data_IF_052089414539
#
_entry.id   IF_052089414539
#
_cell.length_a   1.000
_cell.length_b   1.000
_cell.length_c   1.000
_cell.angle_alpha   90.00
_cell.angle_beta   90.00
_cell.angle_gamma   90.00
#
_symmetry.space_group_name_H-M   'P 1'
#
loop_
_entity.id
_entity.type
_entity.pdbx_description
1 polymer ?
#
# COMPACT_ATOMS: atom_id res chain seq x y z
N UNK A 1 9.09 -1.40 13.74
CA UNK A 1 9.20 -1.11 12.38
C UNK A 1 7.74 -1.30 12.06
N UNK A 2 6.88 -0.41 11.02
CA UNK A 2 5.39 -0.64 10.98
C UNK A 2 5.76 -1.80 9.61
N UNK A 3 4.82 -2.48 10.06
CA UNK A 3 4.14 -3.98 9.43
C UNK A 3 4.27 -3.01 8.16
N UNK A 4 3.28 -2.02 7.72
CA UNK A 4 3.08 -1.92 6.51
C UNK A 4 3.67 -1.27 5.87
N UNK A 5 4.98 -0.93 6.18
CA UNK A 5 5.82 -0.09 5.20
C UNK A 5 7.26 -1.55 4.98
N UNK A 6 7.06 -2.66 5.50
CA UNK A 6 7.68 -4.17 5.26
C UNK A 6 6.79 -4.07 4.05
N UNK A 7 5.22 -4.60 4.11
CA UNK A 7 4.08 -5.13 3.37
C UNK A 7 4.73 -3.85 2.29
N UNK A 8 4.76 -3.17 2.17
CA UNK A 8 4.65 -2.54 0.68
C UNK A 8 6.13 -2.40 0.24
N UNK A 9 7.61 -1.89 1.15
CA UNK A 9 8.66 -2.67 -0.11
C UNK A 9 8.51 -4.14 -0.48
N UNK A 10 7.64 -5.05 -0.22
CA UNK A 10 7.79 -6.09 -0.44
C UNK A 10 6.48 -6.18 -1.77
N UNK A 11 5.53 -5.54 -1.89
CA UNK A 11 4.93 -5.32 -2.83
C UNK A 11 5.69 -4.68 -4.31
N UNK A 12 6.51 -4.30 -3.85
CA UNK A 12 7.14 -3.24 -4.71
C UNK A 12 8.48 -4.22 -5.33
N UNK A 13 9.16 -5.05 -4.64
CA UNK A 13 9.67 -6.38 -5.16
C UNK A 13 9.40 -7.24 -6.65
N UNK A 14 8.06 -7.36 -6.40
CA UNK A 14 7.13 -8.51 -7.35
C UNK A 14 6.35 -7.26 -8.14
N UNK A 15 6.60 -7.52 -9.64
CA UNK A 15 6.11 -7.17 -10.54
C UNK A 15 4.45 -7.59 -10.95
N UNK A 16 3.89 -8.55 -9.90
CA UNK A 16 2.55 -8.62 -10.04
C UNK A 16 2.46 -9.30 -8.43
N UNK A 17 1.93 -8.01 -7.20
CA UNK A 17 1.91 -8.03 -5.98
C UNK A 17 1.05 -9.15 -5.75
N UNK A 18 0.88 -10.45 -4.94
CA UNK A 18 -0.23 -10.86 -3.98
C UNK A 18 -0.87 -10.08 -2.67
N UNK A 19 -1.36 -8.89 -2.99
CA UNK A 19 -1.37 -8.01 -1.62
C UNK A 19 -2.15 -8.99 -0.62
N UNK A 20 -3.24 -9.96 -1.09
CA UNK A 20 -3.70 -10.76 0.12
C UNK A 20 -2.43 -11.59 0.68
N UNK A 21 -1.98 -11.73 -0.05
CA UNK A 21 -1.19 -13.01 0.82
C UNK A 21 0.10 -12.03 1.33
N UNK A 22 0.73 -11.11 1.00
CA UNK A 22 1.93 -10.15 1.80
C UNK A 22 0.82 -9.72 2.81
N UNK A 23 -1.00 -8.71 2.89
CA UNK A 23 -1.31 -8.16 3.95
C UNK A 23 -1.50 -9.85 5.06
N UNK A 24 -1.55 -11.05 5.04
CA UNK A 24 -1.40 -11.57 6.04
C UNK A 24 -0.36 -12.10 6.82
N UNK A 25 0.94 -11.93 5.70
CA UNK A 25 1.91 -12.40 5.83
C UNK A 25 2.24 -11.24 7.15
N UNK A 26 2.30 -10.12 6.69
CA UNK A 26 2.62 -9.05 7.79
C UNK A 26 1.81 -8.67 8.81
N UNK A 27 0.70 -9.63 8.80
CA UNK A 27 -0.92 -8.97 9.67
C UNK A 27 -1.22 -7.66 9.18
N UNK A 28 -1.44 -6.91 8.05
CA UNK A 28 -1.65 -5.29 7.41
C UNK A 28 -2.92 -5.75 6.87
N UNK A 29 -3.88 -4.28 7.30
CA UNK A 29 -5.20 -4.45 6.60
C UNK A 29 -5.12 -4.32 4.73
N UNK A 30 -5.30 -5.25 4.45
CA UNK A 30 -4.98 -5.68 2.89
C UNK A 30 -5.58 -4.01 1.59
N UNK A 31 -6.77 -3.32 2.28
CA UNK A 31 -7.39 -2.53 1.89
C UNK A 31 -6.53 -1.25 1.98
N UNK A 32 -5.68 -1.37 3.26
CA UNK A 32 -4.91 -0.04 3.74
C UNK A 32 -3.61 -0.33 2.94
N UNK A 33 -3.32 -1.52 2.79
CA UNK A 33 -1.77 -1.88 1.73
C UNK A 33 -2.13 -1.16 0.39
N UNK A 34 -3.43 -1.77 0.23
CA UNK A 34 -3.88 -1.75 -1.34
C UNK A 34 -3.24 0.38 -1.76
N UNK A 35 -4.52 0.68 -0.77
CA UNK A 35 -4.23 2.10 -0.53
C UNK A 35 -3.14 3.18 -0.50
N UNK A 36 -2.23 2.62 0.13
CA UNK A 36 -0.85 2.88 0.17
C UNK A 36 0.32 2.73 -0.97
N UNK A 37 -0.06 1.86 -1.47
CA UNK A 37 0.60 1.28 -2.56
C UNK A 37 -0.16 1.74 -3.95
N UNK A 38 -1.06 2.11 -3.95
CA UNK A 38 -1.38 2.81 -5.00
C UNK A 38 -1.65 4.57 -5.11
N UNK A 39 -0.91 4.76 -4.01
CA UNK A 39 -0.81 6.74 -3.64
C UNK A 39 -1.87 6.95 -3.29
N UNK A 40 -2.95 6.54 -2.81
CA UNK A 40 -4.00 6.89 -2.12
C UNK A 40 -3.70 7.21 -0.62
N UNK A 41 -2.56 7.94 -0.57
CA UNK A 41 -2.67 8.25 0.90
C UNK A 41 -1.57 9.80 0.15
N UNK A 42 -3.11 10.50 0.65
CA UNK A 42 -2.94 11.99 -0.19
C UNK A 42 -1.71 12.49 -0.81
N UNK A 43 -1.82 13.03 -1.57
CA UNK A 43 -1.49 14.34 -2.52
C UNK A 43 -2.88 14.60 -3.26
N UNK A 44 -4.21 14.82 -2.07
CA UNK A 44 -5.35 15.54 -2.21
C UNK A 44 -5.10 16.54 -2.18
N UNK A 45 -3.46 17.62 -2.47
CA UNK A 45 -3.78 18.74 -2.50
C UNK A 45 -3.67 19.43 -4.18
N UNK A 46 -3.73 18.20 -5.08
CA UNK A 46 -3.59 18.38 -6.63
C UNK A 46 -5.08 18.56 -7.25
N UNK A 47 -6.13 18.93 -7.18
CA UNK A 47 -7.53 18.55 -7.52
C UNK A 47 -8.68 19.44 -7.27
N UNK A 48 -8.31 20.32 -6.24
CA UNK A 48 -9.34 21.41 -6.20
C UNK A 48 -8.62 23.07 -6.09
N UNK A 49 -8.03 22.77 -7.71
CA UNK A 49 -7.70 24.19 -8.54
C UNK A 49 -9.39 24.37 -8.80
N UNK A 50 -9.79 25.78 -8.88
CA UNK A 50 -11.27 25.97 -9.45
C UNK A 50 -11.04 26.65 -11.07
#
# INVERSE_FOLDING_TARGET
MDGIEAALAECRLYNKPNFTDIANTYGVNRTTLLKRYRGITGSREDGYNS
#
